data_IF_152225186897
#
_entry.id   IF_152225186897
#
_cell.length_a   1.000
_cell.length_b   1.000
_cell.length_c   1.000
_cell.angle_alpha   90.00
_cell.angle_beta   90.00
_cell.angle_gamma   90.00
#
_symmetry.space_group_name_H-M   'P 1'
#
loop_
_entity.id
_entity.type
_entity.pdbx_description
1 polymer ?
#
# COMPACT_ATOMS: atom_id res chain seq x y z
N UNK A 1 3.92 10.58 17.43
CA UNK A 1 4.13 11.94 17.58
C UNK A 1 5.46 12.00 17.47
N UNK A 2 6.03 11.08 18.93
CA UNK A 2 7.11 11.17 19.20
C UNK A 2 8.19 10.62 18.29
N UNK A 3 7.77 9.51 17.31
CA UNK A 3 8.96 9.45 16.43
C UNK A 3 9.07 10.56 15.39
N UNK A 4 7.69 11.04 15.16
CA UNK A 4 8.18 12.25 14.15
C UNK A 4 9.09 13.79 14.80
N UNK A 5 8.59 13.80 16.68
CA UNK A 5 9.65 15.18 16.62
C UNK A 5 10.99 14.32 16.72
N UNK A 6 11.73 13.51 17.06
CA UNK A 6 13.17 12.83 16.84
C UNK A 6 13.58 12.72 15.95
N UNK A 7 12.27 12.43 14.51
CA UNK A 7 13.06 12.26 13.31
C UNK A 7 12.82 13.41 12.50
N UNK A 8 13.20 14.62 12.11
CA UNK A 8 12.42 16.00 11.74
C UNK A 8 12.83 15.55 10.24
N UNK A 9 13.70 15.00 9.66
CA UNK A 9 13.19 14.50 8.17
C UNK A 9 12.23 13.64 7.96
N UNK A 10 12.01 13.15 8.71
CA UNK A 10 10.52 11.87 7.97
C UNK A 10 9.63 12.99 8.33
N UNK A 11 8.63 13.20 6.93
CA UNK A 11 7.48 13.19 6.30
C UNK A 11 6.26 12.50 6.90
N UNK A 12 6.46 11.27 6.47
CA UNK A 12 5.03 10.57 7.12
C UNK A 12 5.72 9.08 7.54
N UNK A 13 5.06 8.80 8.79
CA UNK A 13 4.98 7.85 9.08
C UNK A 13 3.66 6.59 9.54
N UNK A 14 4.14 5.53 8.96
CA UNK A 14 3.56 4.32 9.56
C UNK A 14 3.82 3.63 10.72
N UNK A 15 2.60 2.02 10.59
CA UNK A 15 3.16 1.45 11.64
C UNK A 15 2.46 -0.31 11.12
N UNK A 16 2.54 -1.30 11.84
CA UNK A 16 2.09 -2.58 11.58
C UNK A 16 0.43 -2.44 12.02
N UNK A 17 0.02 -3.20 11.28
CA UNK A 17 -1.92 -3.32 11.61
C UNK A 17 -1.76 -4.99 11.87
N UNK A 18 -2.68 -4.88 13.15
CA UNK A 18 -3.09 -6.38 13.21
C UNK A 18 -4.80 -6.59 12.90
N UNK A 19 -5.41 -7.71 12.30
CA UNK A 19 -6.66 -8.09 11.87
C UNK A 19 -7.22 -8.16 12.98
N UNK A 20 -8.54 -7.87 13.36
CA UNK A 20 -9.66 -8.26 13.93
C UNK A 20 -11.07 -8.46 13.11
N UNK A 21 -11.43 -9.54 14.11
CA UNK A 21 -13.21 -9.64 13.38
C UNK A 21 -14.38 -8.89 13.60
N UNK A 22 -15.52 -9.28 14.05
CA UNK A 22 -16.50 -8.38 13.93
C UNK A 22 -16.73 -8.44 15.49
N UNK A 23 -16.37 -9.13 15.86
CA UNK A 23 -16.71 -9.26 17.37
C UNK A 23 -15.52 -8.27 18.45
N UNK A 24 -14.33 -8.09 17.70
CA UNK A 24 -13.39 -7.15 18.36
C UNK A 24 -12.09 -8.49 18.82
N UNK A 25 -12.32 -9.30 18.44
CA UNK A 25 -11.20 -10.49 18.51
C UNK A 25 -10.14 -10.34 17.62
N UNK A 26 -8.64 -10.48 18.44
CA UNK A 26 -7.68 -10.39 17.32
C UNK A 26 -7.80 -11.96 16.68
N UNK A 27 -7.58 -12.18 15.34
CA UNK A 27 -7.33 -13.35 14.59
C UNK A 27 -5.65 -13.69 14.28
N UNK A 28 -4.86 -13.25 15.13
CA UNK A 28 -3.57 -13.79 15.36
C UNK A 28 -3.21 -13.20 13.47
N UNK A 29 -2.94 -12.45 12.87
CA UNK A 29 -2.57 -11.98 11.83
C UNK A 29 -2.60 -10.31 11.82
N UNK A 30 -1.35 -10.46 11.66
CA UNK A 30 -0.28 -8.99 11.62
C UNK A 30 0.05 -8.81 10.17
N UNK A 31 -0.04 -7.52 9.71
CA UNK A 31 0.92 -7.34 8.20
C UNK A 31 1.81 -6.15 8.77
N UNK A 32 3.16 -6.51 8.32
CA UNK A 32 4.22 -5.68 8.95
C UNK A 32 4.69 -4.95 7.44
N UNK A 33 5.26 -4.07 7.74
CA UNK A 33 5.56 -2.75 6.66
C UNK A 33 7.31 -2.55 6.59
N UNK A 34 7.92 -2.31 5.56
CA UNK A 34 9.68 -2.01 5.72
C UNK A 34 9.67 -0.75 6.84
N UNK A 35 10.55 -0.55 7.73
CA UNK A 35 10.55 0.33 8.36
C UNK A 35 11.49 1.77 7.87
N UNK A 36 12.57 1.23 7.11
CA UNK A 36 13.61 2.65 6.38
C UNK A 36 12.87 3.28 5.20
N UNK A 37 13.04 4.48 4.74
CA UNK A 37 12.99 5.22 3.13
C UNK A 37 13.71 4.40 2.07
N UNK A 38 14.47 3.22 2.11
CA UNK A 38 14.90 2.90 1.44
C UNK A 38 14.19 1.47 1.19
N UNK A 39 14.07 0.93 2.60
CA UNK A 39 13.28 -0.16 2.23
C UNK A 39 11.87 -0.20 1.68
N UNK A 40 10.82 0.84 2.05
CA UNK A 40 9.84 1.61 1.38
C UNK A 40 10.17 1.54 0.15
N UNK A 41 10.82 2.13 -0.39
CA UNK A 41 11.05 3.04 -1.83
C UNK A 41 11.31 1.34 -2.41
N UNK A 42 12.07 0.35 -2.16
CA UNK A 42 12.65 -0.73 -2.85
C UNK A 42 10.87 -1.66 -2.85
N UNK A 43 9.98 -1.47 -1.65
CA UNK A 43 8.80 -2.31 -1.53
C UNK A 43 7.64 -1.79 -2.02
N UNK A 44 7.61 -0.30 -2.52
CA UNK A 44 6.51 0.12 -3.05
C UNK A 44 6.76 -0.82 -5.05
N UNK A 45 7.96 -0.79 -5.27
CA UNK A 45 7.55 -1.52 -6.70
C UNK A 45 6.63 -2.54 -6.63
N UNK A 46 6.47 -3.34 -5.65
CA UNK A 46 5.79 -4.32 -4.99
C UNK A 46 4.07 -4.29 -4.77
N UNK A 47 4.31 -3.62 -3.60
CA UNK A 47 3.36 -3.16 -3.07
C UNK A 47 2.90 -1.86 -2.23
N UNK A 48 1.87 -0.87 -1.85
CA UNK A 48 2.17 0.13 -0.84
C UNK A 48 3.04 -0.25 0.75
N UNK A 49 3.37 0.62 0.58
CA UNK A 49 4.59 0.47 1.85
C UNK A 49 4.31 0.70 3.27
N UNK A 50 3.10 1.38 3.19
CA UNK A 50 2.37 1.88 4.62
C UNK A 50 0.73 1.47 4.55
N UNK A 51 -0.21 1.40 5.30
CA UNK A 51 -1.36 1.12 5.76
C UNK A 51 -1.90 2.57 6.00
N UNK A 52 -2.52 2.75 4.65
CA UNK A 52 -2.91 4.35 4.49
C UNK A 52 -3.76 4.91 5.85
N UNK A 53 -4.67 4.09 6.44
CA UNK A 53 -5.41 4.25 7.67
C UNK A 53 -4.60 4.06 8.87
N UNK A 54 -3.29 3.88 8.86
CA UNK A 54 -2.48 3.67 10.01
C UNK A 54 -1.25 4.66 9.93
N UNK A 55 -1.10 5.46 9.42
CA UNK A 55 -0.51 6.62 8.99
C UNK A 55 -0.69 8.18 9.66
N UNK A 56 0.58 8.80 10.11
CA UNK A 56 0.64 10.34 10.45
C UNK A 56 1.64 11.05 9.47
N UNK A 57 1.40 11.72 9.19
CA UNK A 57 1.77 13.06 7.94
C UNK A 57 2.45 14.14 9.23
N UNK A 58 3.34 14.89 8.18
CA UNK A 58 3.32 15.97 8.56
C UNK A 58 2.45 17.04 7.54
N UNK A 59 2.42 18.14 7.95
CA UNK A 59 2.06 18.88 7.16
C UNK A 59 2.40 19.82 5.51
N UNK A 60 4.16 19.79 6.13
CA UNK A 60 5.25 19.52 4.53
C UNK A 60 4.60 18.49 3.81
N UNK A 61 4.24 17.29 3.93
CA UNK A 61 4.42 16.16 3.26
C UNK A 61 3.38 16.77 2.10
N UNK A 62 2.33 17.21 2.10
CA UNK A 62 0.80 17.66 1.00
C UNK A 62 1.55 18.55 0.63
N UNK A 63 2.51 19.69 1.03
CA UNK A 63 2.86 20.69 0.48
C UNK A 63 4.10 20.30 -0.79
N UNK A 64 4.68 19.28 -0.44
CA UNK A 64 5.92 18.31 -1.37
C UNK A 64 4.61 17.68 -2.07
N UNK A 65 3.89 16.42 -2.03
CA UNK A 65 3.00 15.65 -2.85
C UNK A 65 1.58 16.15 -3.31
N UNK A 66 1.64 17.20 -3.08
CA UNK A 66 0.51 18.37 -3.81
C UNK A 66 -0.93 17.71 -3.30
N UNK A 67 -0.85 16.64 -2.44
CA UNK A 67 -2.05 15.93 -2.00
C UNK A 67 -2.92 14.82 -2.51
N UNK A 68 -3.56 14.67 -2.21
CA UNK A 68 -4.53 13.84 -3.15
C UNK A 68 -5.15 14.04 -4.45
N UNK A 69 -4.85 12.96 -5.55
CA UNK A 69 -5.46 13.42 -7.02
C UNK A 69 -7.28 13.31 -7.15
N UNK A 70 -7.76 13.82 -7.54
CA UNK A 70 -8.71 13.85 -7.64
C UNK A 70 -9.52 12.82 -8.87
N UNK A 71 -9.10 12.45 -9.71
CA UNK A 71 -9.12 11.90 -10.56
C UNK A 71 -9.15 10.34 -10.02
N UNK A 72 -8.23 10.15 -9.03
CA UNK A 72 -8.34 8.93 -8.30
C UNK A 72 -9.53 8.37 -6.76
N UNK A 73 -10.35 8.14 -7.43
CA UNK A 73 -11.65 7.70 -6.48
C UNK A 73 -11.23 6.50 -5.47
N UNK A 74 -10.32 5.48 -6.24
CA UNK A 74 -9.97 4.21 -5.65
C UNK A 74 -8.02 4.40 -6.51
N UNK A 75 -7.15 3.73 -5.10
CA UNK A 75 -5.84 3.79 -5.07
C UNK A 75 -5.54 5.23 -4.68
N UNK A 76 -6.06 5.64 -4.46
CA UNK A 76 -5.55 7.34 -4.08
C UNK A 76 -4.42 7.17 -3.38
N UNK A 77 -4.28 5.99 -1.92
CA UNK A 77 -3.23 5.82 -1.07
C UNK A 77 -1.66 5.65 -2.01
N UNK A 78 -1.97 4.56 -3.55
CA UNK A 78 -0.76 4.23 -4.06
C UNK A 78 -0.51 5.44 -5.00
N UNK A 79 -0.85 6.51 -5.42
CA UNK A 79 -0.55 7.85 -5.96
C UNK A 79 -0.58 8.66 -5.23
N UNK A 80 -0.67 8.76 -3.49
CA UNK A 80 -0.20 9.70 -2.66
C UNK A 80 1.26 9.12 -2.50
N UNK A 81 1.18 8.26 -2.38
CA UNK A 81 2.91 7.31 -2.28
C UNK A 81 4.40 7.79 -3.33
N UNK A 82 3.56 7.52 -4.36
CA UNK A 82 3.73 7.48 -5.65
C UNK A 82 4.65 9.43 -5.72
N UNK A 83 3.64 10.13 -5.16
CA UNK A 83 3.63 11.43 -5.37
C UNK A 83 5.07 11.85 -4.13
N UNK A 84 4.48 11.37 -3.22
CA UNK A 84 5.72 11.50 -1.98
C UNK A 84 6.84 11.67 -2.65
N UNK A 85 7.18 9.96 -3.30
CA UNK A 85 8.71 9.36 -3.51
C UNK A 85 8.90 10.34 -5.06
N UNK A 86 8.19 10.91 -5.54
CA UNK A 86 8.56 12.08 -6.59
C UNK A 86 9.22 12.78 -6.09
N UNK A 87 8.66 13.68 -5.06
CA UNK A 87 9.02 14.95 -4.51
C UNK A 87 9.78 14.75 -3.10
N UNK A 88 10.46 13.73 -3.51
CA UNK A 88 11.34 13.56 -1.78
C UNK A 88 10.95 13.32 -0.67
N UNK A 89 9.59 12.92 -0.38
CA UNK A 89 9.54 12.96 0.70
C UNK A 89 9.98 12.15 1.75
N UNK A 90 10.21 11.38 2.74
CA UNK A 90 10.81 10.56 3.19
C UNK A 90 9.75 9.81 4.10
N UNK A 91 9.75 8.38 4.03
CA UNK A 91 8.93 7.24 4.65
C UNK A 91 9.59 6.41 5.92
N UNK A 92 8.95 6.59 6.89
CA UNK A 92 9.30 5.32 7.88
C UNK A 92 7.64 4.71 8.08
N UNK A 93 7.77 3.35 8.85
CA UNK A 93 7.36 2.29 9.79
C UNK A 93 7.78 2.23 11.06
N UNK A 94 7.08 2.18 12.31
CA UNK A 94 7.07 2.08 13.12
C UNK A 94 7.23 0.26 13.39
N UNK A 95 8.31 -0.44 14.34
CA UNK A 95 7.68 -2.11 14.27
C UNK A 95 6.89 -2.16 15.25
N UNK A 96 5.57 -0.91 15.20
CA UNK A 96 5.10 -1.60 16.30
C UNK A 96 3.60 -1.98 15.93
N UNK A 97 2.43 -2.32 16.82
CA UNK A 97 0.87 -2.61 15.97
C UNK A 97 0.42 -1.25 16.30
N UNK A 98 0.23 0.25 14.54
CA UNK A 98 -0.80 1.05 15.69
C UNK A 98 -2.32 0.93 15.17
N UNK A 99 -3.06 0.11 14.74
CA UNK A 99 -4.00 0.05 14.41
C UNK A 99 -4.59 -1.18 13.92
N UNK A 100 -5.63 -1.66 14.94
CA UNK A 100 -6.48 -2.80 14.78
C UNK A 100 -7.55 -2.38 13.87
N UNK A 101 -7.31 -3.55 12.73
CA UNK A 101 -7.81 -3.17 11.18
C UNK A 101 -9.10 -4.21 11.41
N UNK A 102 -10.63 -3.87 11.37
CA UNK A 102 -11.35 -5.19 11.00
C UNK A 102 -11.66 -5.36 10.07
N UNK A 103 -11.27 -6.58 9.70
CA UNK A 103 -11.73 -7.37 8.39
C UNK A 103 -12.89 -8.04 8.29
N UNK A 104 -13.99 -7.96 7.77
CA UNK A 104 -15.71 -8.46 7.64
C UNK A 104 -15.56 -8.98 6.53
N UNK A 105 -16.54 -10.35 6.75
CA UNK A 105 -16.39 -11.37 5.16
C UNK A 105 -17.37 -10.46 4.17
N UNK A 106 -17.67 -9.53 4.19
CA UNK A 106 -18.26 -8.44 3.05
C UNK A 106 -17.03 -7.47 3.01
N UNK A 107 -15.77 -7.33 3.43
CA UNK A 107 -14.37 -6.62 3.10
C UNK A 107 -13.81 -7.20 1.77
N UNK A 108 -13.92 -8.94 1.49
CA UNK A 108 -13.11 -9.30 0.50
C UNK A 108 -14.50 -9.87 -0.54
N UNK A 109 -15.60 -9.70 0.10
CA UNK A 109 -17.05 -9.28 -1.43
C UNK A 109 -16.94 -8.49 -2.19
N UNK A 110 -16.61 -7.12 -1.89
CA UNK A 110 -17.05 -5.90 -2.05
C UNK A 110 -15.54 -5.65 -2.93
N UNK A 111 -14.51 -6.16 -2.95
CA UNK A 111 -13.17 -5.97 -3.80
C UNK A 111 -13.77 -6.56 -4.77
N UNK A 112 -14.75 -6.05 -5.92
CA UNK A 112 -15.12 -6.84 -6.99
C UNK A 112 -13.72 -6.37 -8.02
N UNK A 113 -13.64 -8.04 -8.43
CA UNK A 113 -12.69 -7.61 -10.17
C UNK A 113 -13.36 -7.54 -10.82
N UNK A 114 -12.66 -6.55 -11.71
CA UNK A 114 -13.01 -6.50 -12.80
C UNK A 114 -11.62 -5.56 -14.42
N UNK A 115 -11.74 -6.50 -15.35
CA UNK A 115 -10.93 -6.31 -16.46
C UNK A 115 -10.74 -5.05 -16.59
N UNK A 116 -11.80 -3.57 -16.83
CA UNK A 116 -11.50 -2.13 -16.73
C UNK A 116 -10.46 -1.64 -15.51
N UNK A 117 -10.72 -2.43 -14.18
CA UNK A 117 -10.19 -2.22 -13.22
C UNK A 117 -8.72 -2.71 -12.81
N UNK A 118 -8.68 -3.69 -13.26
CA UNK A 118 -7.46 -4.43 -13.68
C UNK A 118 -6.30 -3.67 -14.82
N UNK A 119 -6.74 -3.66 -15.81
CA UNK A 119 -5.92 -2.78 -16.75
C UNK A 119 -5.20 -1.19 -16.49
N UNK A 120 -6.63 -0.49 -15.32
CA UNK A 120 -6.08 0.69 -14.93
C UNK A 120 -5.24 0.66 -13.52
N UNK A 121 -5.08 -0.22 -13.13
CA UNK A 121 -4.03 -1.00 -11.83
C UNK A 121 -2.48 -0.90 -12.79
N UNK A 122 -2.74 -1.85 -13.62
CA UNK A 122 -1.62 -2.22 -14.39
C UNK A 122 -0.28 -1.19 -15.33
N UNK A 123 -1.79 -0.02 -15.81
CA UNK A 123 -1.28 1.51 -16.58
C UNK A 123 -0.59 1.52 -15.18
N UNK A 124 -1.09 2.24 -14.03
CA UNK A 124 -0.83 2.89 -12.98
C UNK A 124 0.59 2.60 -12.62
N UNK A 125 0.78 0.90 -12.23
CA UNK A 125 1.83 0.60 -11.79
C UNK A 125 3.36 0.74 -12.78
N UNK A 126 2.88 0.68 -14.31
CA UNK A 126 3.76 0.51 -15.49
C UNK A 126 4.66 1.97 -15.10
N UNK A 127 2.78 3.28 -15.15
CA UNK A 127 3.79 4.53 -14.95
C UNK A 127 4.63 4.63 -14.12
N UNK A 128 4.11 4.02 -12.45
CA UNK A 128 5.12 4.10 -11.32
C UNK A 128 6.23 3.60 -11.28
N UNK A 129 6.79 2.14 -11.81
CA UNK A 129 7.68 1.17 -12.60
C UNK A 129 8.42 2.84 -13.05
N UNK A 130 8.44 3.39 -14.44
CA UNK A 130 8.98 4.13 -15.29
C UNK A 130 9.46 5.27 -14.48
N UNK A 131 8.12 6.05 -13.82
CA UNK A 131 9.12 7.24 -13.31
C UNK A 131 9.75 6.92 -12.09
N UNK A 132 10.04 5.91 -11.34
CA UNK A 132 10.44 6.12 -10.01
C UNK A 132 12.19 5.04 -10.81
N UNK A 133 11.92 4.70 -12.24
CA UNK A 133 13.47 3.92 -12.38
C UNK A 133 13.07 2.37 -11.98
N UNK A 134 12.21 1.86 -11.37
CA UNK A 134 12.57 0.66 -11.19
C UNK A 134 12.75 -0.30 -12.34
N UNK A 135 13.16 -1.58 -11.74
CA UNK A 135 14.24 -2.49 -12.73
C UNK A 135 13.14 -3.44 -13.34
N UNK A 136 13.29 -4.43 -14.70
CA UNK A 136 12.35 -4.79 -15.36
C UNK A 136 11.67 -6.05 -14.16
N UNK A 137 12.01 -6.27 -13.08
CA UNK A 137 11.41 -7.38 -12.27
C UNK A 137 10.23 -6.61 -11.91
N UNK A 138 9.73 -5.38 -11.52
CA UNK A 138 8.79 -4.53 -11.24
C UNK A 138 7.86 -4.55 -12.02
N UNK A 139 8.06 -4.88 -13.14
CA UNK A 139 6.75 -4.92 -14.68
C UNK A 139 6.65 -6.30 -14.77
N UNK A 140 7.41 -6.99 -14.58
CA UNK A 140 7.26 -8.64 -14.50
C UNK A 140 6.04 -8.73 -13.27
N UNK A 141 5.94 -7.99 -12.24
CA UNK A 141 5.77 -8.72 -10.97
C UNK A 141 3.88 -7.64 -11.00
N UNK A 142 4.09 -6.51 -11.46
CA UNK A 142 2.54 -5.78 -12.08
C UNK A 142 2.08 -6.80 -12.97
N UNK A 143 2.64 -7.57 -14.18
CA UNK A 143 2.10 -7.96 -15.06
C UNK A 143 1.25 -9.06 -14.04
N UNK A 144 1.88 -10.01 -13.40
CA UNK A 144 1.67 -11.47 -12.71
C UNK A 144 0.09 -10.74 -12.12
N UNK A 145 0.20 -9.55 -10.98
CA UNK A 145 -1.08 -9.15 -10.35
C UNK A 145 -1.97 -8.68 -11.25
N UNK A 146 -2.00 -8.27 -12.66
CA UNK A 146 -2.84 -8.04 -13.47
C UNK A 146 -3.35 -9.33 -13.89
N UNK A 147 -2.89 -10.56 -14.05
CA UNK A 147 -3.48 -12.22 -14.45
C UNK A 147 -3.93 -12.42 -12.88
N UNK A 148 -3.24 -12.23 -12.27
CA UNK A 148 -3.71 -12.90 -10.91
C UNK A 148 -5.30 -11.74 -10.27
N UNK A 149 -5.50 -11.16 -11.35
CA UNK A 149 -6.83 -9.96 -10.55
C UNK A 149 -7.64 -10.18 -11.46
N UNK A 150 -7.30 -11.09 -12.29
CA UNK A 150 -8.18 -11.44 -13.74
C UNK A 150 -8.47 -12.93 -13.19
N UNK A 151 -8.47 -13.22 -12.45
CA UNK A 151 -7.75 -14.87 -11.89
C UNK A 151 -9.59 -15.12 -11.80
N UNK A 152 -10.39 -16.25 -11.91
CA UNK A 152 -11.68 -16.15 -11.13
C UNK A 152 -11.84 -16.82 -9.69
N UNK A 153 -13.07 -16.13 -8.89
CA UNK A 153 -12.68 -16.23 -7.37
C UNK A 153 -11.83 -17.67 -7.00
N UNK A 154 -12.38 -18.44 -7.72
CA UNK A 154 -12.32 -20.67 -7.28
C UNK A 154 -11.04 -20.75 -7.08
N UNK A 155 -10.31 -20.25 -8.49
CA UNK A 155 -8.99 -20.28 -8.40
C UNK A 155 -8.28 -19.67 -7.25
N UNK A 156 -8.32 -18.35 -7.17
CA UNK A 156 -7.29 -17.39 -5.86
C UNK A 156 -7.72 -18.50 -4.86
N UNK A 157 -9.03 -18.91 -4.10
CA UNK A 157 -8.84 -20.13 -3.06
C UNK A 157 -8.35 -21.22 -3.37
N UNK A 158 -7.89 -21.68 -4.42
CA UNK A 158 -7.06 -22.59 -4.53
C UNK A 158 -5.84 -22.74 -4.17
N UNK A 159 -5.22 -21.33 -5.16
CA UNK A 159 -3.98 -20.91 -4.90
C UNK A 159 -3.39 -20.45 -3.03
N UNK A 160 -4.57 -19.63 -2.58
CA UNK A 160 -4.56 -19.44 -1.11
C UNK A 160 -4.30 -20.91 -0.10
N UNK A 161 -4.95 -21.43 -0.55
CA UNK A 161 -4.35 -23.22 0.03
C UNK A 161 -3.05 -24.14 0.15
N UNK A 162 -2.29 -23.25 -1.13
CA UNK A 162 -1.35 -23.77 -1.05
C UNK A 162 -0.30 -23.31 -0.43
N UNK A 163 -0.16 -22.15 -0.29
CA UNK A 163 0.14 -21.46 1.20
C UNK A 163 0.15 -21.40 2.38
#
# INVERSE_FOLDING_TARGET
VNYLLLHPEVDVVGGRIEEINEQSERNGKSVTYPLTHQECFKFFRYRDPLAHPAVMFRKSFFDKAKGYRNEYRKNQDTMLWFDGFMNGCIFANLDETVLLFRVTDDFYKNRRNGFKRAKKMLKDRFMINKSLHYDWSAYLFSFLMFIMTLTPPFLKKFLYRIR
#
